data_IF_271016854260
#
_entry.id   IF_271016854260
#
_cell.length_a   1.000
_cell.length_b   1.000
_cell.length_c   1.000
_cell.angle_alpha   90.00
_cell.angle_beta   90.00
_cell.angle_gamma   90.00
#
_symmetry.space_group_name_H-M   'P 1'
#
loop_
_entity.id
_entity.type
_entity.pdbx_description
1 polymer ?
#
# COMPACT_ATOMS: atom_id res chain seq x y z
N UNK A 1 88.76 -20.80 -50.19
CA UNK A 1 87.61 -20.67 -50.75
C UNK A 1 86.45 -21.32 -49.83
N UNK A 2 86.08 -20.95 -48.72
CA UNK A 2 85.17 -21.85 -48.12
C UNK A 2 84.08 -21.43 -47.81
N UNK A 3 82.49 -21.88 -48.47
CA UNK A 3 81.51 -21.63 -48.61
C UNK A 3 81.01 -21.73 -46.98
N UNK A 4 80.24 -20.80 -46.40
CA UNK A 4 79.36 -21.08 -44.93
C UNK A 4 77.83 -20.98 -45.56
N UNK A 5 77.24 -22.36 -45.23
CA UNK A 5 76.38 -22.54 -45.50
C UNK A 5 75.53 -22.15 -44.10
N UNK A 6 74.29 -21.01 -43.78
CA UNK A 6 73.68 -20.80 -42.85
C UNK A 6 72.29 -21.43 -43.23
N UNK A 7 72.08 -22.34 -42.45
CA UNK A 7 70.58 -23.44 -42.18
C UNK A 7 69.90 -22.14 -41.13
N UNK A 8 68.60 -21.81 -42.07
CA UNK A 8 67.80 -21.39 -41.21
C UNK A 8 66.74 -22.27 -40.69
N UNK A 9 66.48 -22.41 -39.36
CA UNK A 9 65.26 -23.25 -38.97
C UNK A 9 64.32 -22.53 -38.35
N UNK A 10 63.62 -22.72 -39.05
CA UNK A 10 61.93 -22.18 -38.95
C UNK A 10 61.01 -22.69 -37.98
N UNK A 11 60.88 -22.09 -36.54
CA UNK A 11 60.69 -22.29 -35.22
C UNK A 11 59.15 -21.96 -35.95
N UNK A 12 58.32 -23.08 -35.62
CA UNK A 12 56.90 -23.18 -35.72
C UNK A 12 56.53 -22.51 -34.13
N UNK A 13 55.89 -21.14 -34.16
CA UNK A 13 54.82 -20.94 -33.56
C UNK A 13 53.69 -21.39 -33.08
N UNK A 14 53.62 -22.36 -32.45
CA UNK A 14 52.07 -22.84 -31.69
C UNK A 14 51.78 -22.03 -30.95
N UNK A 15 50.55 -21.33 -31.55
CA UNK A 15 49.46 -20.46 -30.83
C UNK A 15 48.50 -21.47 -29.95
N UNK A 16 48.98 -20.70 -28.48
CA UNK A 16 48.45 -21.40 -27.72
C UNK A 16 46.58 -20.44 -27.64
N UNK A 17 45.58 -21.10 -28.10
CA UNK A 17 43.98 -20.99 -28.14
C UNK A 17 43.82 -21.02 -26.35
N UNK A 18 44.21 -19.79 -25.77
CA UNK A 18 43.26 -19.95 -24.56
C UNK A 18 42.10 -20.24 -24.64
N UNK A 19 41.60 -20.84 -24.10
CA UNK A 19 40.29 -21.52 -24.02
C UNK A 19 39.46 -20.55 -22.87
N UNK A 20 39.43 -19.18 -23.16
CA UNK A 20 38.89 -18.19 -22.55
C UNK A 20 37.29 -18.18 -21.95
N UNK A 21 36.24 -19.35 -22.47
CA UNK A 21 35.27 -19.40 -22.79
C UNK A 21 35.05 -20.71 -21.44
N UNK A 22 35.41 -21.00 -20.59
CA UNK A 22 35.22 -22.39 -19.63
C UNK A 22 35.04 -22.35 -18.61
N UNK A 23 35.45 -21.21 -18.03
CA UNK A 23 35.61 -20.32 -16.26
C UNK A 23 34.86 -20.17 -15.93
N UNK A 24 33.80 -19.81 -16.30
CA UNK A 24 32.62 -18.68 -16.36
C UNK A 24 31.48 -19.92 -16.04
N UNK A 25 31.80 -20.78 -16.92
CA UNK A 25 30.56 -22.06 -16.44
C UNK A 25 31.27 -23.02 -15.78
N UNK A 26 32.27 -23.23 -15.05
CA UNK A 26 32.42 -23.94 -13.97
C UNK A 26 31.86 -22.99 -12.59
N UNK A 27 31.13 -21.66 -12.16
CA UNK A 27 30.93 -21.83 -11.08
C UNK A 27 29.32 -21.61 -11.28
N UNK A 28 28.81 -22.69 -10.72
CA UNK A 28 27.75 -22.93 -10.44
C UNK A 28 27.15 -22.18 -9.40
N UNK A 29 26.56 -20.45 -9.69
CA UNK A 29 25.94 -20.09 -9.35
C UNK A 29 24.80 -20.99 -8.36
N UNK A 30 25.05 -20.86 -6.96
CA UNK A 30 23.71 -21.36 -6.12
C UNK A 30 22.77 -20.76 -6.64
N UNK A 31 21.41 -21.43 -6.67
CA UNK A 31 20.39 -21.00 -6.76
C UNK A 31 19.85 -20.15 -5.65
N UNK A 32 19.94 -18.74 -6.05
CA UNK A 32 19.57 -17.30 -4.60
C UNK A 32 17.38 -17.25 -5.29
N UNK A 33 17.44 -17.22 -3.45
CA UNK A 33 15.93 -16.62 -3.56
C UNK A 33 15.66 -15.29 -4.08
N UNK A 34 15.26 -14.69 -4.83
CA UNK A 34 14.64 -13.60 -5.40
C UNK A 34 13.32 -13.31 -4.55
N UNK A 35 13.48 -11.93 -3.84
CA UNK A 35 11.81 -11.65 -3.67
C UNK A 35 11.05 -10.32 -4.33
N UNK A 36 10.08 -10.59 -4.54
CA UNK A 36 9.19 -9.84 -5.74
C UNK A 36 9.58 -8.20 -4.65
N UNK A 37 9.80 -7.39 -5.06
CA UNK A 37 9.21 -5.85 -4.90
C UNK A 37 8.64 -5.16 -5.80
N UNK A 38 8.15 -4.16 -5.45
CA UNK A 38 7.56 -3.12 -5.81
C UNK A 38 6.08 -3.55 -6.52
N UNK A 39 5.65 -4.44 -5.74
CA UNK A 39 4.26 -4.58 -6.17
C UNK A 39 3.04 -3.74 -6.20
N UNK A 40 3.14 -2.46 -5.63
CA UNK A 40 2.76 -1.38 -5.25
C UNK A 40 3.92 -0.40 -5.19
N UNK A 41 3.35 1.14 -5.17
CA UNK A 41 4.02 2.33 -5.15
C UNK A 41 4.80 2.73 -3.86
N UNK A 42 3.84 2.71 -3.16
CA UNK A 42 3.43 2.98 -1.49
C UNK A 42 2.61 1.78 -0.99
N UNK A 43 2.66 1.85 0.62
CA UNK A 43 2.45 1.05 1.57
C UNK A 43 0.61 1.16 1.97
N UNK A 44 0.17 2.43 0.74
CA UNK A 44 -1.76 2.86 0.45
C UNK A 44 -1.66 2.09 -1.09
N UNK A 45 -2.94 1.71 -1.20
CA UNK A 45 -3.73 1.21 -2.31
C UNK A 45 -4.24 2.40 -2.66
N UNK A 46 -5.21 3.31 -2.08
CA UNK A 46 -5.74 4.32 -1.88
C UNK A 46 -5.74 5.05 -0.42
N UNK A 47 -6.62 4.09 0.20
CA UNK A 47 -7.58 4.24 1.65
C UNK A 47 -7.01 2.69 1.88
N UNK A 48 -6.84 1.89 1.68
CA UNK A 48 -6.77 0.38 2.42
C UNK A 48 -4.99 0.22 1.87
N UNK A 49 -4.53 -0.35 2.91
CA UNK A 49 -2.86 -0.97 3.15
C UNK A 49 -2.81 -1.72 1.71
N UNK A 50 -1.53 -1.55 0.88
CA UNK A 50 -1.02 -2.62 0.53
C UNK A 50 -0.06 -3.39 0.69
N UNK A 51 0.48 -4.35 -0.20
CA UNK A 51 0.97 -5.67 1.09
C UNK A 51 2.49 -4.91 1.13
N UNK A 52 3.06 -4.05 0.52
CA UNK A 52 3.79 -3.20 0.54
C UNK A 52 4.51 -3.10 1.96
N UNK A 53 5.30 -2.97 2.48
CA UNK A 53 5.93 -2.06 4.17
C UNK A 53 7.12 -0.87 4.13
N UNK A 54 7.04 -0.41 4.06
CA UNK A 54 8.47 0.96 4.67
C UNK A 54 9.42 -0.07 4.59
N UNK A 55 10.72 0.04 4.35
CA UNK A 55 12.03 -0.17 4.55
C UNK A 55 12.53 -0.24 6.20
N UNK A 56 12.76 -1.16 6.50
CA UNK A 56 14.09 -1.16 7.98
C UNK A 56 14.39 0.46 8.42
N UNK A 57 14.62 0.72 9.44
CA UNK A 57 14.91 2.32 9.67
C UNK A 57 14.04 3.53 8.79
N UNK A 58 13.01 3.38 7.67
CA UNK A 58 12.79 4.09 7.13
C UNK A 58 11.56 4.84 7.64
N UNK A 59 10.94 5.85 7.91
CA UNK A 59 9.80 6.71 8.56
C UNK A 59 9.52 7.39 7.19
N UNK A 60 8.18 6.65 6.99
CA UNK A 60 7.41 7.61 5.93
C UNK A 60 6.27 8.42 6.07
N UNK A 61 6.29 9.49 5.66
CA UNK A 61 5.20 10.45 6.20
C UNK A 61 4.64 10.96 5.65
N UNK A 62 3.19 11.14 5.89
CA UNK A 62 1.54 11.09 4.57
C UNK A 62 0.74 11.80 5.19
N UNK A 63 0.70 12.92 4.28
CA UNK A 63 -0.53 13.25 4.16
C UNK A 63 -1.37 13.23 3.20
N UNK A 64 -2.54 12.56 3.72
CA UNK A 64 -4.07 12.52 2.97
C UNK A 64 -5.01 13.25 2.67
N UNK A 65 -5.68 13.92 1.40
CA UNK A 65 -6.63 14.56 1.79
C UNK A 65 -8.05 14.37 0.96
N UNK A 66 -9.06 14.84 1.12
CA UNK A 66 -10.27 14.18 0.60
C UNK A 66 -11.00 15.59 0.72
N UNK A 67 -11.51 16.26 -0.80
CA UNK A 67 -12.59 16.70 -1.15
C UNK A 67 -13.92 17.04 -0.67
N UNK A 68 -14.75 17.83 -0.47
CA UNK A 68 -15.89 17.76 -0.42
C UNK A 68 -16.71 16.78 -2.10
N UNK A 69 -17.87 16.79 -2.30
CA UNK A 69 -17.86 16.00 -3.40
C UNK A 69 -18.05 17.07 -4.88
N UNK A 70 -17.93 16.52 -5.86
CA UNK A 70 -17.65 17.33 -7.52
C UNK A 70 -19.00 17.78 -7.30
N UNK A 71 -19.87 16.78 -7.61
CA UNK A 71 -21.56 17.94 -7.76
C UNK A 71 -22.05 18.90 -7.10
N UNK A 72 -21.27 19.59 -5.62
CA UNK A 72 -21.31 20.51 -5.35
C UNK A 72 -21.06 21.85 -6.72
N UNK A 73 -20.38 21.87 -7.61
CA UNK A 73 -20.50 22.68 -8.88
C UNK A 73 -19.75 23.74 -8.88
N UNK A 74 -19.94 24.61 -9.26
CA UNK A 74 -18.96 25.91 -9.42
C UNK A 74 -19.66 26.29 -8.07
N UNK A 75 -20.43 26.29 -7.15
CA UNK A 75 -20.52 27.37 -5.69
C UNK A 75 -19.36 26.76 -4.48
N UNK A 76 -18.91 25.57 -4.48
CA UNK A 76 -17.99 24.83 -3.68
C UNK A 76 -16.41 24.52 -4.44
N UNK A 77 -16.35 25.01 -5.72
CA UNK A 77 -15.42 24.88 -6.76
C UNK A 77 -15.38 23.53 -6.82
N UNK A 78 -15.78 22.93 -7.12
CA UNK A 78 -16.44 21.30 -7.32
C UNK A 78 -15.72 20.88 -6.31
N UNK A 79 -16.39 21.45 -5.16
CA UNK A 79 -15.62 20.57 -3.66
C UNK A 79 -14.54 20.94 -3.27
N UNK A 80 -13.83 22.07 -3.64
CA UNK A 80 -12.04 22.09 -3.17
C UNK A 80 -12.19 23.03 -2.18
N UNK A 81 -13.63 23.72 -1.59
CA UNK A 81 -13.43 24.65 -0.43
C UNK A 81 -13.72 24.08 0.94
N UNK A 82 -14.39 22.52 0.55
CA UNK A 82 -13.89 21.60 1.58
C UNK A 82 -13.57 20.57 1.76
N UNK A 83 -12.61 20.17 3.01
CA UNK A 83 -11.63 18.75 2.88
C UNK A 83 -11.76 18.35 3.93
N UNK A 84 -11.24 16.64 4.13
CA UNK A 84 -11.03 16.14 5.82
C UNK A 84 -9.73 16.29 5.10
N UNK A 85 -8.67 15.70 6.22
CA UNK A 85 -7.03 15.75 6.19
C UNK A 85 -6.85 14.46 7.10
N UNK A 86 -5.68 13.35 6.67
CA UNK A 86 -5.08 12.67 7.68
C UNK A 86 -3.72 12.85 7.44
N UNK A 87 -2.57 12.99 8.33
CA UNK A 87 -1.31 13.06 8.79
C UNK A 87 -1.17 11.66 9.58
N UNK A 88 -0.12 11.00 8.82
CA UNK A 88 0.51 9.57 9.23
C UNK A 88 2.10 9.04 9.16
N UNK A 89 2.47 9.04 10.14
CA UNK A 89 4.08 8.02 10.50
C UNK A 89 3.36 6.88 10.43
N UNK A 90 4.33 6.17 9.37
CA UNK A 90 3.97 4.61 9.01
C UNK A 90 6.13 4.65 9.47
N UNK A 91 6.92 3.89 10.32
CA UNK A 91 8.22 2.75 10.61
C UNK A 91 8.26 1.97 10.13
N UNK A 92 9.25 1.58 9.44
CA UNK A 92 9.96 0.28 9.43
C UNK A 92 11.06 -0.11 10.89
N UNK A 93 10.06 -0.99 11.20
CA UNK A 93 10.93 -1.57 12.45
C UNK A 93 11.98 -3.03 11.73
N UNK A 94 11.44 -3.89 10.73
CA UNK A 94 12.19 -4.96 9.83
C UNK A 94 11.55 -4.51 8.88
N UNK A 95 12.49 -5.49 7.87
CA UNK A 95 11.70 -5.64 6.49
C UNK A 95 9.98 -6.10 6.22
N UNK A 96 9.94 -7.16 7.38
CA UNK A 96 9.07 -8.17 8.00
C UNK A 96 7.95 -6.97 8.71
N UNK A 97 7.91 -6.18 9.58
CA UNK A 97 7.34 -5.51 10.75
C UNK A 97 7.17 -4.08 10.46
N UNK A 98 6.18 -3.39 10.10
CA UNK A 98 5.88 -2.08 9.93
C UNK A 98 4.81 -1.74 11.37
N UNK A 99 4.99 -0.38 11.84
CA UNK A 99 3.79 0.41 12.68
C UNK A 99 3.60 1.63 11.96
N UNK A 100 2.50 2.30 12.27
CA UNK A 100 2.08 3.79 12.03
C UNK A 100 1.19 4.20 12.63
N UNK A 101 1.35 4.97 13.00
CA UNK A 101 0.63 6.60 13.80
C UNK A 101 -0.02 7.19 12.69
N UNK A 102 -1.59 7.61 12.64
CA UNK A 102 -2.18 8.87 12.43
C UNK A 102 -3.44 9.87 13.25
N UNK A 103 -3.84 10.99 12.66
CA UNK A 103 -4.62 11.20 12.71
C UNK A 103 -5.48 11.91 11.77
N UNK A 104 -7.01 11.59 12.01
CA UNK A 104 -7.70 12.31 10.94
C UNK A 104 -8.50 13.16 11.13
N UNK A 105 -8.82 14.17 10.72
CA UNK A 105 -9.20 15.44 10.68
C UNK A 105 -11.39 15.11 11.00
N UNK A 106 -11.99 14.47 10.38
CA UNK A 106 -13.24 13.53 10.41
C UNK A 106 -13.30 12.80 11.93
N UNK A 107 -14.13 12.94 12.57
CA UNK A 107 -14.51 12.78 13.52
C UNK A 107 -13.55 12.82 14.80
N UNK A 108 -11.93 13.68 14.47
CA UNK A 108 -11.00 13.71 15.01
C UNK A 108 -10.11 12.48 15.28
N UNK A 109 -10.20 11.33 14.71
CA UNK A 109 -10.19 9.99 15.25
C UNK A 109 -8.41 10.03 15.07
N UNK A 110 -7.70 9.46 16.18
CA UNK A 110 -6.47 9.27 16.21
C UNK A 110 -6.72 7.61 15.58
N UNK A 111 -5.33 6.90 14.80
CA UNK A 111 -5.32 5.53 14.20
C UNK A 111 -3.60 5.26 14.64
N UNK A 112 -4.12 3.97 14.96
CA UNK A 112 -2.34 2.90 15.03
C UNK A 112 -2.25 1.31 14.73
N UNK A 113 -1.56 1.57 14.25
CA UNK A 113 -1.67 0.09 13.68
C UNK A 113 -0.15 -0.78 13.43
N UNK A 114 -0.06 -1.71 13.36
CA UNK A 114 0.96 -3.22 13.36
C UNK A 114 0.68 -3.71 11.71
N UNK A 115 1.68 -3.68 10.84
CA UNK A 115 1.66 -4.61 9.75
C UNK A 115 2.80 -5.96 10.04
N UNK A 116 2.12 -6.84 9.80
CA UNK A 116 3.29 -8.09 9.47
C UNK A 116 3.41 -9.12 8.28
N UNK A 117 4.82 -8.92 7.85
CA UNK A 117 4.59 -9.89 6.12
C UNK A 117 4.95 -11.47 6.82
N UNK A 118 3.81 -11.90 6.45
CA UNK A 118 4.19 -13.39 6.80
C UNK A 118 4.72 -14.31 5.89
N UNK A 119 4.75 -14.36 4.76
CA UNK A 119 4.78 -14.46 3.35
C UNK A 119 5.33 -13.36 2.41
N UNK A 120 6.30 -13.69 1.68
CA UNK A 120 6.88 -12.83 0.59
C UNK A 120 6.99 -13.62 -0.61
N UNK A 121 6.53 -13.00 -1.48
CA UNK A 121 6.49 -13.89 -3.05
C UNK A 121 7.69 -13.99 -3.57
N UNK A 122 8.00 -14.92 -4.36
CA UNK A 122 9.69 -14.88 -4.36
C UNK A 122 9.98 -16.40 -5.28
N UNK A 123 10.87 -16.38 -6.12
CA UNK A 123 11.45 -17.04 -7.31
C UNK A 123 13.14 -17.66 -6.76
N UNK A 124 13.36 -18.65 -8.00
CA UNK A 124 14.68 -19.35 -7.27
C UNK A 124 14.83 -20.18 -6.42
N UNK A 125 15.80 -20.71 -5.63
CA UNK A 125 15.96 -21.35 -4.52
C UNK A 125 14.53 -21.69 -3.81
N UNK A 126 13.63 -20.89 -3.20
CA UNK A 126 12.48 -20.41 -2.93
C UNK A 126 11.16 -19.92 -3.64
N UNK A 127 10.45 -20.98 -4.10
CA UNK A 127 9.41 -20.45 -4.92
C UNK A 127 7.97 -20.45 -4.29
N UNK A 128 8.11 -18.57 -3.90
CA UNK A 128 6.50 -18.45 -3.66
C UNK A 128 5.49 -17.73 -4.05
N UNK A 129 4.34 -18.35 -4.50
CA UNK A 129 3.75 -17.47 -5.07
C UNK A 129 2.76 -16.56 -5.02
N UNK A 130 2.43 -16.28 -3.77
CA UNK A 130 2.16 -14.97 -3.02
C UNK A 130 2.76 -14.27 -1.94
N UNK A 131 2.53 -12.97 -1.70
CA UNK A 131 3.07 -12.38 -0.17
C UNK A 131 1.37 -12.02 0.51
N UNK A 132 1.42 -12.60 2.01
CA UNK A 132 0.62 -12.01 2.74
C UNK A 132 0.94 -11.32 4.17
N UNK A 133 0.66 -10.62 4.18
CA UNK A 133 0.62 -9.83 5.62
C UNK A 133 -0.51 -9.84 6.40
N UNK A 134 -0.25 -9.61 8.09
CA UNK A 134 -1.82 -9.29 8.43
C UNK A 134 -1.44 -7.85 9.06
N UNK A 135 -2.33 -7.31 8.84
CA UNK A 135 -2.82 -6.49 9.85
C UNK A 135 -3.31 -5.98 10.75
N UNK A 136 -2.94 -5.05 11.75
CA UNK A 136 -4.25 -4.73 13.14
C UNK A 136 -4.15 -3.35 12.90
N UNK A 137 -5.30 -2.91 13.23
CA UNK A 137 -5.55 -1.21 13.36
C UNK A 137 -6.57 -0.81 14.57
N UNK A 138 -6.23 -0.27 15.54
CA UNK A 138 -7.09 0.37 16.62
C UNK A 138 -7.13 1.99 16.24
N UNK A 139 -8.64 2.68 16.30
CA UNK A 139 -8.19 3.71 16.43
C UNK A 139 -9.45 4.46 17.54
N UNK A 140 -9.14 5.31 17.93
CA UNK A 140 -10.03 6.37 19.10
C UNK A 140 -10.95 7.47 18.33
N UNK A 141 -11.36 7.95 18.49
CA UNK A 141 -12.73 8.92 17.99
C UNK A 141 -12.47 10.09 19.64
N UNK A 142 -11.81 10.77 18.89
CA UNK A 142 -12.00 12.20 20.01
C UNK A 142 -12.77 13.09 19.98
N UNK A 143 -13.42 12.91 18.45
CA UNK A 143 -14.76 14.38 18.85
C UNK A 143 -15.99 14.13 20.06
N UNK A 144 -16.14 14.85 20.36
CA UNK A 144 -17.46 14.70 21.57
C UNK A 144 -18.80 14.41 20.99
N UNK A 145 -18.85 13.43 21.51
CA UNK A 145 -20.73 13.04 21.46
C UNK A 145 -21.66 14.00 21.46
N UNK A 146 -22.65 14.09 20.43
CA UNK A 146 -23.69 15.02 20.30
C UNK A 146 -25.07 15.02 21.42
N UNK A 147 -24.70 14.22 22.32
CA UNK A 147 -25.67 13.78 23.33
C UNK A 147 -24.71 13.97 24.49
N UNK A 148 -24.32 15.30 25.49
CA UNK A 148 -23.91 15.25 26.57
C UNK A 148 -24.23 15.41 27.58
N UNK A 149 -25.64 14.65 27.74
CA UNK A 149 -26.73 13.90 28.78
C UNK A 149 -26.01 11.93 28.81
N UNK A 150 -26.01 11.50 27.70
CA UNK A 150 -25.28 10.44 28.14
C UNK A 150 -24.32 10.22 28.27
N UNK A 151 -23.97 9.19 29.12
CA UNK A 151 -22.51 8.72 30.12
C UNK A 151 -22.16 7.75 28.93
N UNK A 152 -20.96 7.98 28.52
CA UNK A 152 -20.31 7.31 27.33
C UNK A 152 -19.03 6.68 27.99
N UNK A 153 -19.03 5.00 27.96
CA UNK A 153 -17.80 4.12 28.18
C UNK A 153 -16.63 5.15 27.47
N UNK A 154 -15.21 4.52 27.60
CA UNK A 154 -13.89 4.90 26.80
C UNK A 154 -14.29 4.05 25.78
N UNK A 155 -14.58 2.72 25.54
CA UNK A 155 -14.70 2.07 24.88
C UNK A 155 -15.46 2.09 24.00
N UNK A 156 -16.52 2.87 24.20
CA UNK A 156 -17.52 3.45 22.85
C UNK A 156 -16.95 4.20 22.01
N UNK A 157 -15.69 4.46 22.05
CA UNK A 157 -14.84 5.78 20.99
C UNK A 157 -13.75 4.86 20.59
N UNK A 158 -13.31 3.40 20.79
CA UNK A 158 -12.63 2.83 20.69
C UNK A 158 -12.92 1.71 19.10
N UNK A 159 -12.46 1.25 18.18
CA UNK A 159 -12.60 0.63 16.96
C UNK A 159 -11.54 0.04 16.47
N UNK A 160 -11.95 -1.16 16.22
CA UNK A 160 -10.69 -2.53 15.66
C UNK A 160 -10.61 -2.65 14.10
N UNK A 161 -9.79 -3.16 13.56
CA UNK A 161 -9.62 -3.75 12.46
C UNK A 161 -8.76 -4.49 12.30
N UNK A 162 -9.32 -6.02 11.71
CA UNK A 162 -8.10 -6.79 11.43
C UNK A 162 -8.47 -7.51 9.96
N UNK A 163 -7.22 -7.04 9.39
CA UNK A 163 -7.10 -7.55 7.98
C UNK A 163 -6.10 -8.46 8.07
N UNK A 164 -6.17 -9.39 6.56
CA UNK A 164 -5.37 -9.96 5.67
C UNK A 164 -5.09 -9.51 4.86
N UNK A 165 -3.63 -9.64 3.99
CA UNK A 165 -3.28 -8.57 2.47
C UNK A 165 -3.14 -9.45 1.67
N UNK A 166 -3.18 -10.65 1.37
CA UNK A 166 -2.98 -11.44 -0.27
C UNK A 166 -2.87 -10.71 -1.36
N UNK A 167 -1.80 -10.92 -1.45
CA UNK A 167 -0.93 -10.21 -3.06
C UNK A 167 -0.07 -11.02 -3.98
N UNK A 168 -0.46 -10.88 -4.91
CA UNK A 168 0.28 -11.12 -5.99
C UNK A 168 0.47 -10.40 -7.20
N UNK A 169 1.87 -10.29 -7.49
CA UNK A 169 2.56 -9.57 -8.54
C UNK A 169 3.05 -10.58 -9.61
N UNK A 170 1.38 -9.81 -10.64
CA UNK A 170 1.70 -11.43 -11.95
C UNK A 170 3.10 -11.32 -12.84
N UNK A 171 3.11 -9.85 -12.72
CA UNK A 171 4.08 -9.55 -13.75
C UNK A 171 4.36 -7.93 -13.50
N UNK A 172 5.49 -7.09 -13.94
CA UNK A 172 5.97 -5.75 -14.02
C UNK A 172 4.75 -4.61 -14.02
N UNK A 173 4.03 -5.21 -14.54
CA UNK A 173 2.77 -4.58 -15.16
C UNK A 173 1.86 -4.94 -14.08
N UNK A 174 1.25 -5.76 -13.66
CA UNK A 174 0.02 -6.30 -12.87
C UNK A 174 0.14 -6.59 -11.68
N UNK A 175 0.05 -5.63 -10.57
CA UNK A 175 -0.35 -6.64 -9.43
C UNK A 175 -1.78 -6.49 -8.96
N UNK A 176 -2.62 -7.72 -8.50
CA UNK A 176 -3.85 -7.86 -7.60
C UNK A 176 -3.55 -8.18 -6.24
N UNK A 177 -4.19 -7.45 -5.17
CA UNK A 177 -4.57 -7.65 -3.79
C UNK A 177 -5.99 -8.38 -3.73
N UNK A 178 -5.85 -9.28 -2.42
CA UNK A 178 -7.12 -9.13 -1.71
C UNK A 178 -6.99 -8.94 -0.01
N UNK A 179 -8.37 -8.48 0.40
CA UNK A 179 -8.05 -7.87 1.77
C UNK A 179 -9.67 -8.48 2.43
N UNK A 180 -9.26 -9.99 2.91
CA UNK A 180 -10.36 -9.87 3.79
C UNK A 180 -10.18 -9.21 4.95
N UNK A 181 -11.54 -8.14 5.81
CA UNK A 181 -11.30 -7.56 6.40
C UNK A 181 -12.42 -8.03 7.72
N UNK A 182 -12.57 -7.45 8.91
CA UNK A 182 -13.01 -7.61 10.56
C UNK A 182 -13.19 -5.84 10.87
N UNK A 183 -13.88 -5.28 10.88
CA UNK A 183 -13.79 -4.09 11.68
C UNK A 183 -14.77 -4.19 12.78
N UNK A 184 -14.47 -3.98 14.07
CA UNK A 184 -15.42 -3.91 15.17
C UNK A 184 -15.45 -2.89 15.51
N UNK A 185 -16.82 -2.29 15.52
CA UNK A 185 -17.51 -1.11 16.44
C UNK A 185 -17.39 -1.40 17.79
N UNK A 186 -17.31 -0.46 18.70
CA UNK A 186 -17.80 -0.73 19.88
C UNK A 186 -19.00 -0.18 20.56
N UNK A 187 -19.15 0.91 19.46
CA UNK A 187 -20.55 1.60 19.51
C UNK A 187 -21.42 2.02 18.47
N UNK A 188 -22.35 1.84 18.06
CA UNK A 188 -22.98 1.40 16.66
C UNK A 188 -24.09 2.67 16.60
N UNK A 189 -25.03 3.44 15.79
CA UNK A 189 -25.96 4.01 15.96
C UNK A 189 -27.16 3.51 15.84
N UNK A 190 -27.25 2.79 15.27
CA UNK A 190 -28.47 1.90 15.99
C UNK A 190 -28.10 0.54 16.36
N UNK A 191 -29.33 -0.28 16.68
CA UNK A 191 -29.31 -1.72 17.26
C UNK A 191 -29.49 -2.45 15.97
N UNK A 192 -29.61 -1.97 14.91
CA UNK A 192 -29.69 -2.20 13.17
C UNK A 192 -28.43 -2.54 12.72
N UNK A 193 -27.81 -2.03 13.09
CA UNK A 193 -26.10 -1.97 12.61
C UNK A 193 -25.18 -3.03 13.81
N UNK A 194 -24.70 -4.04 12.96
CA UNK A 194 -23.79 -5.21 13.62
C UNK A 194 -22.58 -4.19 14.35
N UNK A 195 -22.00 -5.35 15.29
CA UNK A 195 -20.18 -4.36 15.89
C UNK A 195 -19.48 -4.97 15.01
N UNK A 196 -19.53 -6.05 14.47
CA UNK A 196 -18.57 -6.59 14.13
C UNK A 196 -19.13 -7.04 12.29
N UNK A 197 -17.96 -6.20 11.57
CA UNK A 197 -18.78 -5.88 10.31
C UNK A 197 -17.57 -6.53 9.10
N UNK A 198 -17.90 -7.82 8.55
CA UNK A 198 -17.30 -8.13 7.72
C UNK A 198 -17.33 -7.56 6.26
N UNK A 199 -16.20 -7.32 5.23
CA UNK A 199 -15.62 -6.93 4.20
C UNK A 199 -14.63 -7.65 3.31
N UNK A 200 -14.57 -7.73 1.89
CA UNK A 200 -13.59 -8.40 0.70
C UNK A 200 -13.49 -6.84 0.18
N UNK A 201 -12.10 -6.89 0.58
CA UNK A 201 -11.34 -5.60 -0.27
C UNK A 201 -10.80 -6.30 -1.53
N UNK A 202 -10.71 -5.63 -2.39
CA UNK A 202 -9.65 -5.94 -3.79
C UNK A 202 -9.48 -4.68 -4.52
N UNK A 203 -7.95 -4.90 -4.54
CA UNK A 203 -6.73 -4.33 -5.47
C UNK A 203 -6.43 -4.33 -6.09
N UNK A 204 -5.99 -3.36 -6.76
CA UNK A 204 -5.31 -3.86 -8.63
C UNK A 204 -4.23 -2.68 -8.80
N UNK A 205 -3.09 -3.22 -9.16
CA UNK A 205 -1.69 -1.65 -9.94
C UNK A 205 -2.14 -2.58 -11.21
N UNK A 206 -1.82 -1.29 -11.84
CA UNK A 206 -1.58 -1.45 -13.57
C UNK A 206 -0.53 -0.54 -13.34
N UNK A 207 1.06 -0.82 -14.17
CA UNK A 207 1.77 0.44 -14.29
C UNK A 207 1.89 0.36 -16.07
N UNK A 208 1.17 1.81 -15.97
CA UNK A 208 1.24 2.31 -17.64
C UNK A 208 2.60 3.02 -17.55
N UNK A 209 3.56 3.52 -17.13
CA UNK A 209 5.53 4.00 -17.35
C UNK A 209 6.47 3.57 -16.19
N UNK A 210 7.07 3.60 -15.59
CA UNK A 210 8.06 3.25 -15.17
C UNK A 210 7.62 4.30 -14.11
N UNK A 211 7.48 5.42 -13.94
CA UNK A 211 6.84 6.05 -12.86
C UNK A 211 5.30 6.49 -12.37
N UNK A 212 4.47 5.84 -13.45
CA UNK A 212 3.32 6.00 -13.49
C UNK A 212 2.63 4.80 -13.89
N UNK A 213 1.93 4.51 -12.25
CA UNK A 213 0.84 3.72 -11.96
C UNK A 213 -0.78 3.93 -11.87
N UNK A 214 -1.69 3.13 -12.27
CA UNK A 214 -3.37 3.12 -12.27
C UNK A 214 -3.99 2.30 -10.74
N UNK A 215 -4.23 2.72 -10.16
CA UNK A 215 -4.76 1.63 -9.22
C UNK A 215 -5.92 1.77 -8.92
N UNK A 216 -6.62 0.72 -8.65
CA UNK A 216 -8.16 0.57 -8.20
C UNK A 216 -7.98 -0.27 -6.67
N UNK A 217 -8.94 -0.31 -6.15
CA UNK A 217 -9.39 -0.87 -4.20
C UNK A 217 -11.46 -0.33 -4.61
N UNK A 218 -11.76 -1.83 -3.77
CA UNK A 218 -13.26 -1.77 -3.78
C UNK A 218 -13.38 -2.37 -2.21
N UNK A 219 -14.16 -2.49 -1.63
CA UNK A 219 -14.13 -2.79 -0.25
C UNK A 219 -15.82 -3.14 -0.42
N UNK A 220 -16.43 -4.37 -0.44
CA UNK A 220 -17.81 -5.05 -0.56
C UNK A 220 -17.78 -5.33 0.88
N UNK A 221 -18.83 -4.83 1.48
CA UNK A 221 -19.65 -5.04 2.90
C UNK A 221 -20.64 -5.99 2.16
N UNK A 222 -20.16 -7.28 3.41
CA UNK A 222 -21.23 -8.50 3.65
C UNK A 222 -22.78 -7.89 3.59
N UNK A 223 -24.05 -8.21 3.14
CA UNK A 223 -25.32 -7.36 3.42
C UNK A 223 -25.64 -7.54 5.04
N UNK A 224 -26.40 -6.65 5.26
CA UNK A 224 -27.31 -7.29 6.40
C UNK A 224 -26.24 -6.36 7.85
N UNK A 225 -25.21 -5.84 7.45
CA UNK A 225 -24.32 -5.73 8.66
C UNK A 225 -24.59 -4.05 8.91
N UNK A 226 -24.83 -3.21 7.97
CA UNK A 226 -24.82 -1.96 8.01
C UNK A 226 -26.39 -0.81 7.92
N UNK A 227 -26.95 -0.53 8.06
CA UNK A 227 -28.03 0.69 7.78
C UNK A 227 -27.88 1.24 6.52
N UNK A 228 -29.01 1.10 5.78
CA UNK A 228 -29.27 1.24 4.28
C UNK A 228 -28.36 2.44 3.86
N UNK A 229 -28.45 3.68 4.52
CA UNK A 229 -27.57 4.74 3.76
C UNK A 229 -25.90 4.69 3.55
N UNK A 230 -25.52 3.37 4.10
CA UNK A 230 -24.20 2.89 3.60
C UNK A 230 -24.20 2.51 2.41
N UNK A 231 -22.61 2.86 1.89
CA UNK A 231 -22.56 2.14 0.32
C UNK A 231 -21.16 1.43 0.50
N UNK A 232 -21.05 0.79 -0.70
CA UNK A 232 -19.10 0.32 -0.44
C UNK A 232 -18.34 1.20 -1.22
N UNK A 233 -17.20 1.33 -0.89
CA UNK A 233 -16.06 1.89 -1.00
C UNK A 233 -15.96 2.04 -2.68
N UNK A 234 -15.58 2.56 -3.76
CA UNK A 234 -14.61 2.49 -4.52
C UNK A 234 -13.57 3.86 -4.74
N UNK A 235 -12.31 3.30 -4.82
CA UNK A 235 -11.31 4.64 -5.29
C UNK A 235 -10.89 3.74 -6.77
N UNK A 236 -10.33 5.11 -7.27
CA UNK A 236 -9.75 4.74 -8.87
C UNK A 236 -8.80 6.15 -8.37
N UNK A 237 -7.19 5.88 -9.02
CA UNK A 237 -6.39 7.00 -8.91
C UNK A 237 -5.08 6.23 -9.72
N UNK A 238 -4.23 7.34 -9.82
CA UNK A 238 -3.03 7.13 -10.09
C UNK A 238 -1.76 7.36 -8.52
N UNK A 239 -0.72 6.99 -9.05
CA UNK A 239 0.54 6.84 -8.49
C UNK A 239 1.28 7.53 -9.29
N UNK A 240 2.08 8.69 -9.25
CA UNK A 240 3.22 9.62 -9.94
C UNK A 240 4.18 9.24 -9.18
N UNK A 241 5.43 8.51 -9.25
CA UNK A 241 6.92 8.72 -8.55
C UNK A 241 7.43 9.61 -9.12
N UNK A 242 8.39 10.53 -7.81
CA UNK A 242 8.57 11.76 -8.17
C UNK A 242 10.45 11.42 -7.23
N UNK A 243 11.23 10.84 -7.80
CA UNK A 243 12.87 10.73 -7.18
C UNK A 243 13.08 11.10 -5.76
N UNK A 244 11.77 10.83 -4.60
CA UNK A 244 11.58 10.75 -3.30
C UNK A 244 10.31 10.88 -2.78
N UNK A 245 9.27 11.32 -3.61
CA UNK A 245 7.76 11.62 -3.75
C UNK A 245 7.18 10.33 -4.18
N UNK A 246 5.90 10.06 -3.49
CA UNK A 246 4.82 9.91 -4.13
C UNK A 246 3.33 9.99 -4.09
N UNK A 247 3.39 10.73 -5.25
CA UNK A 247 1.65 11.57 -5.62
C UNK A 247 1.16 10.61 -5.86
N UNK A 248 0.08 10.30 -5.13
CA UNK A 248 -1.64 9.48 -5.61
C UNK A 248 -3.01 10.51 -5.55
N UNK A 249 -2.81 10.74 -6.48
CA UNK A 249 -4.38 11.30 -7.51
C UNK A 249 -5.05 10.35 -7.71
N UNK A 250 -6.24 10.43 -6.57
CA UNK A 250 -7.41 9.60 -7.04
C UNK A 250 -9.48 10.24 -6.89
N UNK A 251 -10.13 9.48 -7.49
CA UNK A 251 -11.66 9.53 -7.14
C UNK A 251 -12.04 8.60 -6.38
N UNK A 252 -12.64 9.14 -5.33
CA UNK A 252 -13.40 7.99 -3.89
C UNK A 252 -14.48 8.26 -4.08
N UNK A 253 -15.55 7.67 -3.34
CA UNK A 253 -17.16 7.92 -2.68
C UNK A 253 -16.60 8.26 -1.31
N UNK A 254 -15.51 7.73 -0.50
CA UNK A 254 -15.56 8.32 0.96
C UNK A 254 -14.89 9.83 1.15
N UNK A 255 -15.62 10.00 2.01
CA UNK A 255 -14.80 11.69 2.37
C UNK A 255 -14.10 10.71 3.90
N UNK A 256 -13.75 9.57 4.37
CA UNK A 256 -13.02 9.12 5.63
C UNK A 256 -11.67 8.67 4.62
N UNK A 257 -10.71 8.57 5.90
CA UNK A 257 -9.52 7.60 5.50
C UNK A 257 -9.17 6.45 6.82
N UNK A 258 -9.96 6.45 7.41
CA UNK A 258 -9.55 5.28 8.50
C UNK A 258 -10.68 3.95 8.53
N UNK A 259 -9.95 3.16 8.41
CA UNK A 259 -10.79 1.88 8.17
C UNK A 259 -12.24 1.95 8.64
N UNK A 260 -12.78 2.09 9.88
CA UNK A 260 -13.74 2.16 10.28
C UNK A 260 -14.96 3.62 9.19
N UNK A 261 -14.55 4.82 8.87
CA UNK A 261 -14.76 5.52 8.65
C UNK A 261 -15.68 4.98 6.67
N UNK A 262 -14.13 4.33 6.11
CA UNK A 262 -14.11 4.24 4.89
C UNK A 262 -15.00 2.83 4.27
N UNK A 263 -14.96 1.96 5.74
CA UNK A 263 -15.95 0.65 4.75
C UNK A 263 -17.15 0.68 5.68
N UNK A 264 -17.28 1.45 6.89
CA UNK A 264 -18.50 1.28 7.52
C UNK A 264 -19.54 2.24 7.28
N UNK A 265 -18.79 3.69 7.01
CA UNK A 265 -20.00 4.82 7.27
C UNK A 265 -19.75 6.03 5.72
N UNK A 266 -19.44 5.19 4.25
CA UNK A 266 -19.54 5.79 3.44
C UNK A 266 -20.85 6.25 3.12
N UNK A 267 -21.20 7.34 2.62
CA UNK A 267 -23.22 7.29 2.49
C UNK A 267 -23.14 7.91 1.10
N UNK A 268 -21.67 8.24 0.27
CA UNK A 268 -21.83 8.64 -1.37
C UNK A 268 -21.68 7.63 -2.45
N UNK A 269 -22.24 7.64 -3.49
CA UNK A 269 -22.59 6.58 -4.43
C UNK A 269 -21.47 6.94 -5.59
N UNK A 270 -20.77 6.14 -6.41
CA UNK A 270 -20.31 6.55 -7.38
C UNK A 270 -21.28 6.58 -8.87
N UNK A 271 -22.60 6.17 -8.68
CA UNK A 271 -23.73 6.15 -9.84
C UNK A 271 -25.06 5.79 -8.38
N UNK A 272 -26.19 7.55 -9.00
CA UNK A 272 -27.10 7.16 -8.32
C UNK A 272 -27.52 8.00 -7.55
N UNK A 273 -28.47 7.77 -6.56
CA UNK A 273 -28.58 9.11 -5.31
C UNK A 273 -28.26 8.72 -4.03
N UNK A 274 -27.96 9.22 -2.65
CA UNK A 274 -26.76 10.50 -3.44
C UNK A 274 -25.50 10.39 -4.03
N UNK A 275 -25.34 10.87 -5.24
CA UNK A 275 -23.80 10.92 -5.91
C UNK A 275 -23.02 12.15 -5.07
N UNK A 276 -21.83 11.61 -4.75
CA UNK A 276 -20.98 12.25 -4.50
C UNK A 276 -19.43 11.57 -4.57
N UNK A 277 -18.93 11.65 -6.02
CA UNK A 277 -17.35 11.35 -5.96
C UNK A 277 -16.62 12.38 -5.41
N UNK A 278 -15.64 12.33 -5.05
CA UNK A 278 -14.60 13.27 -4.38
C UNK A 278 -12.99 13.29 -4.97
N UNK A 279 -12.59 14.26 -4.84
CA UNK A 279 -11.56 13.81 -5.63
C UNK A 279 -10.11 14.20 -4.28
N UNK A 280 -9.31 13.38 -4.16
CA UNK A 280 -8.60 13.22 -3.34
C UNK A 280 -6.99 12.92 -3.36
N UNK A 281 -5.99 13.42 -2.68
CA UNK A 281 -4.66 13.13 -2.95
C UNK A 281 -3.84 12.59 -1.70
N UNK A 282 -3.10 11.91 -2.11
CA UNK A 282 -2.15 11.49 -0.88
C UNK A 282 -0.74 12.10 -1.48
N UNK A 283 0.18 12.05 -0.53
CA UNK A 283 1.79 12.30 -0.85
C UNK A 283 2.19 12.09 0.43
N UNK A 284 3.46 10.72 -0.47
CA UNK A 284 4.22 10.15 0.76
C UNK A 284 5.76 10.78 0.25
N UNK A 285 6.45 10.60 1.47
CA UNK A 285 7.98 11.16 1.71
C UNK A 285 8.76 10.06 2.62
N UNK A 286 9.14 9.70 2.35
CA UNK A 286 10.57 8.74 2.87
C UNK A 286 11.20 9.60 3.47
N UNK A 287 12.06 8.99 4.66
CA UNK A 287 13.24 9.62 5.33
C UNK A 287 14.04 8.70 6.39
N UNK A 288 15.18 8.05 5.70
CA UNK A 288 15.98 7.36 6.28
C UNK A 288 16.52 7.72 8.16
N UNK A 289 16.17 7.06 8.59
CA UNK A 289 15.79 7.62 10.35
C UNK A 289 17.33 6.63 10.79
N UNK A 290 17.13 5.22 10.25
CA UNK A 290 18.15 4.61 10.92
C UNK A 290 18.82 3.92 9.76
N UNK A 291 19.98 4.36 9.63
CA UNK A 291 21.05 3.37 8.17
C UNK A 291 21.13 2.08 8.44
N UNK A 292 20.88 1.35 7.70
CA UNK A 292 21.17 -0.45 7.73
C UNK A 292 22.90 -0.43 7.78
N UNK A 293 23.21 -1.52 8.70
CA UNK A 293 24.56 -1.41 8.94
C UNK A 293 25.58 -1.36 7.83
N UNK A 294 25.41 -2.18 6.80
CA UNK A 294 26.39 -2.04 5.82
C UNK A 294 26.96 -0.67 5.08
N UNK A 295 26.24 0.62 5.87
CA UNK A 295 26.33 1.81 5.17
C UNK A 295 26.56 2.91 6.66
N UNK A 296 27.54 2.02 7.70
CA UNK A 296 28.09 2.40 8.65
C UNK A 296 29.58 2.50 8.64
#
# INVERSE_FOLDING_TARGET
MVLFALRLTTGALTSANAQDGDLLSLVEEEPTTEYTTASFKTTRVVNGHSIENTAAGVLDFKISHRFSPLNNGLYDVFGLDGATIRIGLDYGISDRLMVGLGRNSKEKIYDGFVKYKILRQSSGKRNMPISLSGLVDAQIKTLRFSDPDRQYSFSSRLYYTFQLLLARKFSDHLTLQLMPTLVHRNLVATRAESNDVYALGMAGRVRLTRRVTLNAEYYYVLPGQLASQYTNVLSVGFDIETGGHVFQLHFTNSADMTYKGFITETTDRWFGSPNGIRFGFNISRVFTVVKPPEFR
#
